data_IF_514092258132
#
_entry.id   IF_514092258132
#
_cell.length_a   1.000
_cell.length_b   1.000
_cell.length_c   1.000
_cell.angle_alpha   90.00
_cell.angle_beta   90.00
_cell.angle_gamma   90.00
#
_symmetry.space_group_name_H-M   'P 1'
#
loop_
_entity.id
_entity.type
_entity.pdbx_description
1 polymer ?
#
# COMPACT_ATOMS: atom_id res chain seq x y z
N UNK A 1 54.65 -18.21 11.72
CA UNK A 1 54.34 -19.03 10.76
C UNK A 1 53.46 -20.11 11.47
N UNK A 2 51.91 -20.64 11.25
CA UNK A 2 51.44 -19.99 10.32
C UNK A 2 50.12 -19.12 10.67
N UNK A 3 49.11 -18.72 10.12
CA UNK A 3 47.88 -17.48 10.75
C UNK A 3 46.53 -18.26 10.22
N UNK A 4 45.72 -18.00 10.81
CA UNK A 4 44.09 -18.30 10.60
C UNK A 4 43.39 -18.78 10.56
N UNK A 5 41.88 -18.75 11.85
CA UNK A 5 41.02 -17.57 11.52
C UNK A 5 40.29 -17.36 12.57
N UNK A 6 39.52 -16.92 12.28
CA UNK A 6 38.36 -16.05 13.39
C UNK A 6 37.02 -16.64 13.03
N UNK A 7 36.19 -17.59 13.46
CA UNK A 7 34.87 -18.09 13.51
C UNK A 7 34.47 -16.67 14.27
N UNK A 8 33.78 -16.30 13.62
CA UNK A 8 32.71 -15.66 13.77
C UNK A 8 31.61 -15.97 13.20
N UNK A 9 31.03 -16.68 14.15
CA UNK A 9 29.28 -17.02 13.57
C UNK A 9 28.79 -15.52 13.46
N UNK A 10 28.02 -15.30 12.29
CA UNK A 10 27.40 -14.08 12.50
C UNK A 10 25.93 -14.87 12.00
N UNK A 11 25.12 -14.95 13.23
CA UNK A 11 23.70 -15.53 13.34
C UNK A 11 22.67 -14.33 12.40
N UNK A 12 22.77 -14.61 11.02
CA UNK A 12 22.22 -14.46 10.56
C UNK A 12 20.28 -14.49 10.92
N UNK A 13 19.71 -13.68 11.69
CA UNK A 13 18.78 -13.90 12.14
C UNK A 13 17.91 -13.48 10.98
N UNK A 14 17.36 -14.46 10.14
CA UNK A 14 17.14 -14.88 8.81
C UNK A 14 15.20 -14.75 8.98
N UNK A 15 14.42 -14.39 9.70
CA UNK A 15 13.37 -14.91 10.00
C UNK A 15 12.63 -13.98 11.32
N UNK A 16 12.88 -12.92 10.31
CA UNK A 16 11.28 -12.19 10.92
C UNK A 16 10.29 -12.23 9.50
N UNK A 17 9.59 -12.77 9.74
CA UNK A 17 7.72 -13.19 8.85
C UNK A 17 7.69 -11.85 9.17
N UNK A 18 8.28 -11.02 8.39
CA UNK A 18 7.54 -9.09 7.93
C UNK A 18 6.08 -9.88 7.67
N UNK A 19 5.29 -9.73 8.76
CA UNK A 19 3.35 -9.72 8.27
C UNK A 19 3.31 -8.83 7.41
N UNK A 20 3.81 -8.51 6.84
CA UNK A 20 3.01 -7.32 5.84
C UNK A 20 1.62 -7.14 6.03
N UNK A 21 1.22 -6.73 7.16
CA UNK A 21 0.32 -5.89 7.47
C UNK A 21 0.88 -4.24 6.51
N UNK A 22 0.86 -4.36 5.51
CA UNK A 22 0.52 -3.14 4.58
C UNK A 22 -0.11 -2.20 5.48
N UNK A 23 -0.06 -1.87 6.69
CA UNK A 23 -0.60 -0.76 7.20
C UNK A 23 -0.54 0.57 6.30
N UNK A 24 -1.45 0.74 5.85
CA UNK A 24 -2.20 1.11 4.37
C UNK A 24 -0.89 2.24 4.02
N UNK A 25 0.29 2.05 3.76
CA UNK A 25 1.08 2.46 3.74
C UNK A 25 1.28 4.24 2.91
N UNK A 26 1.15 5.05 3.26
CA UNK A 26 1.14 6.17 2.28
C UNK A 26 2.24 6.13 0.53
N UNK A 27 1.16 6.72 -0.21
CA UNK A 27 1.50 6.74 -1.85
C UNK A 27 2.80 7.04 -1.93
N UNK A 28 3.08 8.20 -0.80
CA UNK A 28 4.64 8.61 -0.66
C UNK A 28 5.61 7.49 -0.07
N UNK A 29 5.43 6.90 0.39
CA UNK A 29 6.28 5.71 0.80
C UNK A 29 6.73 4.59 -0.44
N UNK A 30 5.52 4.21 -1.13
CA UNK A 30 5.19 3.67 -2.42
C UNK A 30 5.91 4.32 -3.45
N UNK A 31 6.09 5.50 -3.94
CA UNK A 31 6.88 6.23 -4.69
C UNK A 31 8.73 6.29 -3.92
N UNK A 32 8.32 6.59 -3.08
CA UNK A 32 10.29 6.30 -2.44
C UNK A 32 11.06 4.82 -2.18
N UNK A 33 9.89 3.83 -2.30
CA UNK A 33 10.06 2.45 -2.70
C UNK A 33 10.60 2.23 -4.13
N UNK A 34 9.60 2.75 -4.49
CA UNK A 34 10.07 2.15 -6.47
C UNK A 34 10.93 2.90 -6.86
N UNK A 35 11.42 3.71 -6.34
CA UNK A 35 12.93 4.97 -6.52
C UNK A 35 14.00 4.28 -6.18
N UNK A 36 13.99 3.41 -4.72
CA UNK A 36 15.23 2.57 -3.98
C UNK A 36 15.16 1.43 -4.65
N UNK A 37 14.66 0.86 -4.77
CA UNK A 37 14.13 -0.91 -4.88
C UNK A 37 14.24 -0.68 -6.87
N UNK A 38 13.71 0.20 -7.67
CA UNK A 38 13.92 -0.33 -9.12
C UNK A 38 14.37 1.09 -9.84
N UNK A 39 14.43 2.13 -9.43
CA UNK A 39 14.79 3.47 -9.91
C UNK A 39 13.97 3.88 -10.68
N UNK A 40 12.67 3.59 -10.24
CA UNK A 40 11.44 4.27 -11.46
C UNK A 40 10.72 5.86 -10.35
N UNK A 41 11.39 6.94 -10.75
CA UNK A 41 10.85 7.69 -10.43
C UNK A 41 9.17 8.21 -10.59
N UNK A 42 8.45 8.30 -10.19
CA UNK A 42 7.12 8.77 -10.14
C UNK A 42 7.10 10.51 -9.81
N UNK A 43 6.84 11.21 -10.69
CA UNK A 43 7.14 12.74 -10.58
C UNK A 43 5.89 13.53 -9.54
N UNK A 44 4.51 13.04 -10.33
CA UNK A 44 3.58 13.68 -9.92
C UNK A 44 2.06 12.71 -9.12
N UNK A 45 2.82 12.12 -8.19
CA UNK A 45 1.78 11.45 -7.13
C UNK A 45 1.23 12.53 -6.48
N UNK A 46 -0.33 12.30 -6.20
CA UNK A 46 -0.73 12.61 -4.94
C UNK A 46 -1.68 11.82 -3.91
N UNK A 47 -1.39 11.91 -2.79
CA UNK A 47 -2.43 11.35 -1.74
C UNK A 47 -3.30 11.61 -1.54
N UNK A 48 -4.67 11.17 -2.07
CA UNK A 48 -5.80 11.30 -2.16
C UNK A 48 -6.88 11.18 -0.59
N UNK A 49 -6.16 11.30 0.27
CA UNK A 49 -6.11 11.98 1.50
C UNK A 49 -5.82 12.73 2.07
N UNK A 50 -4.82 13.38 1.58
CA UNK A 50 -4.34 14.83 1.71
C UNK A 50 -5.56 15.50 0.85
N UNK A 51 -6.02 15.17 -0.29
CA UNK A 51 -6.95 15.88 -1.21
C UNK A 51 -8.38 15.99 -0.48
N UNK A 52 -8.45 14.57 0.36
CA UNK A 52 -9.96 14.96 1.26
C UNK A 52 -9.93 15.93 1.99
N UNK A 53 -8.75 15.84 2.77
CA UNK A 53 -8.70 16.93 4.17
C UNK A 53 -8.71 18.10 3.70
N UNK A 54 -8.39 18.54 2.84
CA UNK A 54 -8.45 19.54 2.22
C UNK A 54 -9.70 20.19 2.41
N UNK A 55 -10.84 18.88 2.20
CA UNK A 55 -12.29 19.59 1.58
C UNK A 55 -13.37 19.42 3.42
N UNK A 56 -13.32 20.33 3.50
CA UNK A 56 -14.12 20.59 4.78
C UNK A 56 -15.54 19.42 5.01
N UNK A 57 -16.10 18.72 4.06
CA UNK A 57 -17.26 18.72 3.77
C UNK A 57 -17.22 16.58 4.23
N UNK A 58 -15.86 16.21 4.56
CA UNK A 58 -15.92 14.77 4.41
C UNK A 58 -15.42 14.15 5.76
N UNK A 59 -15.46 15.72 6.79
CA UNK A 59 -14.96 15.34 8.59
C UNK A 59 -14.00 15.09 8.37
N UNK A 60 -13.74 13.97 9.41
CA UNK A 60 -12.28 13.92 10.00
C UNK A 60 -11.36 12.54 8.90
N UNK A 61 -10.65 12.55 8.47
CA UNK A 61 -9.91 11.48 8.05
C UNK A 61 -8.78 11.46 8.42
N UNK A 62 -8.50 10.56 8.47
CA UNK A 62 -7.48 9.19 9.32
C UNK A 62 -6.15 9.18 8.36
N UNK A 63 -5.01 9.33 8.87
CA UNK A 63 -3.48 9.26 8.36
C UNK A 63 -3.69 8.12 7.83
N UNK A 64 -4.04 6.92 8.59
CA UNK A 64 -4.40 5.26 7.86
C UNK A 64 -5.80 5.08 7.43
N UNK A 65 -6.25 5.81 6.82
CA UNK A 65 -7.99 5.59 6.63
C UNK A 65 -7.31 4.97 5.22
N UNK A 66 -8.55 4.02 5.50
CA UNK A 66 -8.15 2.63 4.06
C UNK A 66 -8.98 3.39 2.86
N UNK A 67 -8.73 2.55 1.88
CA UNK A 67 -8.76 3.22 0.06
C UNK A 67 -10.49 3.22 0.51
N UNK A 68 -11.66 1.60 1.02
CA UNK A 68 -12.59 1.75 0.87
C UNK A 68 -13.11 2.65 2.14
N UNK A 69 -12.36 2.74 2.63
CA UNK A 69 -13.67 3.87 4.19
C UNK A 69 -13.48 5.14 3.29
N UNK A 70 -12.15 5.67 2.40
CA UNK A 70 -11.83 6.59 2.02
C UNK A 70 -13.52 6.97 1.07
N UNK A 71 -13.15 5.67 0.50
CA UNK A 71 -14.34 5.97 -0.97
C UNK A 71 -15.63 5.55 -0.69
N UNK A 72 -15.68 5.39 0.55
CA UNK A 72 -17.54 5.54 1.58
C UNK A 72 -17.53 7.14 1.79
N UNK A 73 -16.34 7.77 2.32
CA UNK A 73 -16.87 9.18 2.78
C UNK A 73 -16.71 10.27 1.33
N UNK A 74 -16.14 10.08 0.74
CA UNK A 74 -16.43 10.80 -0.45
C UNK A 74 -17.17 11.04 -1.50
N UNK A 75 -17.58 9.23 -1.65
CA UNK A 75 -18.42 8.45 -2.75
C UNK A 75 -19.73 8.75 -2.19
N UNK A 76 -20.08 8.35 -0.72
CA UNK A 76 -20.97 7.89 -0.43
C UNK A 76 -21.19 6.42 -0.10
N UNK A 77 -22.19 6.29 0.80
CA UNK A 77 -22.60 4.96 1.97
C UNK A 77 -22.61 3.62 0.45
N UNK A 78 -23.20 3.85 -0.78
CA UNK A 78 -23.37 2.74 -1.91
C UNK A 78 -21.31 2.17 -2.31
N UNK A 79 -20.51 2.70 -1.93
CA UNK A 79 -19.16 2.43 -2.20
C UNK A 79 -18.47 1.93 -0.91
N UNK A 80 -19.48 1.40 0.12
CA UNK A 80 -18.56 0.34 1.06
C UNK A 80 -18.45 -1.16 0.82
N UNK A 81 -17.73 -0.80 0.63
CA UNK A 81 -16.95 -2.41 -0.44
C UNK A 81 -16.40 -3.17 1.10
N UNK A 82 -16.68 -4.42 0.79
CA UNK A 82 -16.10 -5.53 1.75
C UNK A 82 -14.78 -5.74 1.12
N UNK A 83 -13.75 -5.85 2.20
CA UNK A 83 -12.33 -6.63 1.68
C UNK A 83 -12.07 -7.59 2.82
N UNK A 84 -11.81 -8.61 2.41
CA UNK A 84 -10.72 -9.72 3.75
C UNK A 84 -10.18 -8.91 4.27
N UNK A 85 -9.93 -9.10 5.92
CA UNK A 85 -9.67 -8.39 6.85
C UNK A 85 -8.18 -8.28 6.65
N UNK A 86 -7.39 -9.41 6.04
CA UNK A 86 -6.01 -9.71 6.24
C UNK A 86 -5.82 -10.47 4.76
N UNK A 87 -5.12 -9.81 3.66
CA UNK A 87 -4.70 -10.53 2.62
C UNK A 87 -3.13 -10.68 2.27
N UNK A 88 -2.43 -11.70 2.26
CA UNK A 88 -0.66 -11.64 1.66
C UNK A 88 -0.47 -11.43 0.71
N UNK A 89 -0.53 -10.08 0.05
CA UNK A 89 -0.10 -9.37 -1.88
C UNK A 89 1.31 -10.25 -2.12
N UNK A 90 2.08 -10.48 -1.67
CA UNK A 90 3.28 -11.49 -1.83
C UNK A 90 3.51 -12.14 -1.33
N UNK A 91 3.93 -13.24 -2.21
CA UNK A 91 4.82 -14.28 -1.69
C UNK A 91 5.50 -14.86 -2.16
N UNK A 92 6.62 -14.26 -1.82
CA UNK A 92 8.29 -14.25 -2.83
C UNK A 92 8.30 -15.99 -3.06
N UNK A 93 7.70 -17.00 -2.23
CA UNK A 93 8.10 -18.79 -2.55
C UNK A 93 7.53 -18.82 -4.01
N UNK A 94 6.31 -18.34 -4.06
CA UNK A 94 4.92 -18.17 -5.30
C UNK A 94 4.97 -16.99 -6.60
N UNK A 95 6.46 -17.01 -7.06
CA UNK A 95 6.72 -15.77 -7.93
C UNK A 95 6.06 -15.01 -9.09
N UNK A 96 5.10 -16.08 -9.20
CA UNK A 96 4.97 -16.18 -10.76
C UNK A 96 2.90 -16.24 -10.72
N UNK A 97 2.09 -16.19 -9.47
CA UNK A 97 0.74 -17.04 -10.10
C UNK A 97 0.03 -15.67 -8.92
N UNK A 98 -0.96 -14.49 -9.12
CA UNK A 98 -1.52 -13.95 -8.53
C UNK A 98 -2.85 -14.69 -8.07
N UNK A 99 -3.67 -15.05 -7.25
CA UNK A 99 -5.23 -15.65 -7.01
C UNK A 99 -6.02 -14.49 -7.74
N UNK A 100 -7.57 -15.42 -8.05
CA UNK A 100 -8.30 -14.48 -8.60
C UNK A 100 -8.81 -13.72 -6.93
N UNK A 101 -8.78 -13.92 -6.04
CA UNK A 101 -8.74 -12.87 -5.25
C UNK A 101 -7.98 -11.87 -5.33
N UNK A 102 -6.43 -11.99 -4.88
CA UNK A 102 -5.45 -10.66 -5.23
C UNK A 102 -6.02 -9.96 -6.56
N UNK A 103 -6.34 -10.70 -8.00
CA UNK A 103 -6.34 -9.76 -8.96
C UNK A 103 -7.41 -9.20 -8.80
N UNK A 104 -8.77 -9.70 -8.22
CA UNK A 104 -10.06 -8.99 -7.90
C UNK A 104 -9.87 -7.45 -6.92
N UNK A 105 -9.60 -7.68 -5.99
CA UNK A 105 -9.39 -6.64 -4.70
C UNK A 105 -8.30 -5.76 -5.47
N UNK A 106 -6.75 -6.51 -5.92
CA UNK A 106 -5.59 -5.27 -6.49
C UNK A 106 -6.78 -4.28 -7.66
N UNK A 107 -7.45 -4.38 -8.51
CA UNK A 107 -8.47 -4.01 -9.73
C UNK A 107 -9.07 -3.42 -8.81
N UNK A 108 -9.96 -3.85 -7.69
CA UNK A 108 -11.10 -2.92 -6.83
C UNK A 108 -10.02 -2.10 -6.05
N UNK A 109 -8.97 -1.53 -5.79
CA UNK A 109 -8.51 -0.17 -4.71
C UNK A 109 -7.94 0.86 -5.90
N UNK A 110 -7.31 0.14 -6.72
CA UNK A 110 -6.94 0.68 -8.47
C UNK A 110 -8.39 1.29 -8.72
N UNK A 111 -9.53 0.59 -8.82
CA UNK A 111 -10.87 1.70 -9.33
C UNK A 111 -11.33 2.40 -8.58
N UNK A 112 -11.46 2.01 -6.91
CA UNK A 112 -12.30 3.07 -5.82
C UNK A 112 -10.74 4.37 -5.93
N UNK A 113 -9.54 4.35 -6.05
CA UNK A 113 -8.41 5.31 -5.81
C UNK A 113 -8.58 6.16 -6.94
N UNK A 114 -8.94 5.85 -8.52
CA UNK A 114 -9.51 6.54 -9.91
C UNK A 114 -11.01 7.06 -9.12
N UNK A 115 -11.97 6.73 -8.97
CA UNK A 115 -13.47 6.82 -8.56
C UNK A 115 -13.23 8.10 -7.35
N UNK A 116 -12.07 8.11 -6.26
CA UNK A 116 -12.21 8.92 -5.73
C UNK A 116 -11.14 10.45 -6.41
N UNK A 117 -10.23 9.85 -6.77
CA UNK A 117 -9.38 11.58 -7.53
C UNK A 117 -10.16 11.92 -8.61
N UNK A 118 -11.37 11.21 -9.51
CA UNK A 118 -12.15 11.85 -10.22
C UNK A 118 -12.91 13.23 -9.50
N UNK A 119 -13.26 12.12 -7.55
CA UNK A 119 -14.23 13.35 -7.27
C UNK A 119 -13.72 14.92 -6.78
N UNK A 120 -12.50 14.85 -6.11
CA UNK A 120 -11.56 15.51 -5.58
C UNK A 120 -10.66 16.16 -6.00
N UNK A 121 -10.10 15.54 -7.39
CA UNK A 121 -8.86 16.28 -7.98
C UNK A 121 -10.14 16.88 -9.86
N UNK A 122 -11.32 16.97 -9.60
CA UNK A 122 -12.23 18.23 -10.46
C UNK A 122 -11.85 19.06 -9.94
N UNK A 123 -11.54 20.43 -10.95
CA UNK A 123 -11.52 21.84 -10.59
C UNK A 123 -12.99 22.33 -10.57
#
# INVERSE_FOLDING_TARGET
MVKDDVSNEVDHNDDDPETYEEATQGIEDVVKKLEKDYNIKISNWVDLRDKAREKATFGEITKNCSVEKLAKKVLGDEWDVKKPATMEWWNPEVEWFLSDDKVKFGSLDSFLAYRIGVELLKD
#
